data_IF_867130107505
#
_entry.id   IF_867130107505
#
_cell.length_a   1.000
_cell.length_b   1.000
_cell.length_c   1.000
_cell.angle_alpha   90.00
_cell.angle_beta   90.00
_cell.angle_gamma   90.00
#
_symmetry.space_group_name_H-M   'P 1'
#
loop_
_entity.id
_entity.type
_entity.pdbx_description
1 polymer ?
#
# COMPACT_ATOMS: atom_id res chain seq x y z
N UNK A 1 -10.77 -24.08 -0.25
CA UNK A 1 -10.08 -23.57 -1.65
C UNK A 1 -9.72 -22.13 -1.41
N UNK A 2 -8.90 -21.64 -2.01
CA UNK A 2 -8.26 -20.15 -2.14
C UNK A 2 -9.25 -19.60 -2.25
N UNK A 3 -9.19 -17.95 -2.10
CA UNK A 3 -9.68 -17.04 -2.88
C UNK A 3 -9.17 -15.59 -3.35
N UNK A 4 -9.82 -15.24 -3.87
CA UNK A 4 -9.32 -13.76 -4.47
C UNK A 4 -8.86 -12.73 -3.43
N UNK A 5 -8.31 -11.92 -3.05
CA UNK A 5 -8.68 -10.60 -2.14
C UNK A 5 -8.87 -9.58 -2.95
N UNK A 6 -10.22 -8.76 -2.58
CA UNK A 6 -9.89 -7.44 -3.41
C UNK A 6 -9.89 -5.97 -2.52
N UNK A 7 -8.64 -5.54 -1.93
CA UNK A 7 -8.35 -3.92 -1.39
C UNK A 7 -8.36 -2.75 -2.38
N UNK A 8 -9.57 -2.27 -1.82
CA UNK A 8 -9.99 -0.85 -2.26
C UNK A 8 -9.70 0.62 -1.08
N UNK A 9 -9.28 1.34 -2.01
CA UNK A 9 -9.16 2.70 -1.57
C UNK A 9 -11.17 2.96 -1.43
N UNK A 10 -11.57 3.70 0.03
CA UNK A 10 -12.82 4.37 -0.14
C UNK A 10 -12.95 6.25 0.67
N UNK A 11 -13.97 6.61 0.03
CA UNK A 11 -13.82 7.70 0.83
C UNK A 11 -14.61 7.83 1.77
N UNK A 12 -15.21 6.77 2.07
CA UNK A 12 -16.34 7.07 3.25
C UNK A 12 -16.85 5.31 3.69
N UNK A 13 -16.15 5.29 5.12
CA UNK A 13 -16.38 3.68 5.32
C UNK A 13 -17.69 3.07 5.27
N UNK A 14 -18.61 3.94 5.91
CA UNK A 14 -19.68 3.71 6.23
C UNK A 14 -21.11 3.41 5.10
N UNK A 15 -20.91 4.41 4.04
CA UNK A 15 -21.42 4.26 2.78
C UNK A 15 -20.95 3.01 1.72
N UNK A 16 -19.26 2.94 1.89
CA UNK A 16 -19.16 1.52 1.27
C UNK A 16 -19.40 0.27 1.57
N UNK A 17 -19.60 0.22 3.57
CA UNK A 17 -20.29 -1.40 4.11
C UNK A 17 -21.34 -1.33 3.40
N UNK A 18 -22.35 -0.10 3.20
CA UNK A 18 -23.61 -0.14 3.07
C UNK A 18 -23.79 -0.78 1.63
N UNK A 19 -23.28 0.14 0.83
CA UNK A 19 -23.17 -0.74 -0.74
C UNK A 19 -22.94 -2.10 -1.04
N UNK A 20 -21.23 -2.55 -0.17
CA UNK A 20 -21.27 -3.87 -0.68
C UNK A 20 -22.02 -4.61 0.24
N UNK A 21 -22.51 -4.49 1.51
CA UNK A 21 -23.39 -5.54 1.94
C UNK A 21 -25.09 -5.92 1.33
N UNK A 22 -25.16 -4.78 0.18
CA UNK A 22 -26.54 -5.48 -0.83
C UNK A 22 -26.04 -5.72 -2.40
N UNK A 23 -25.20 -5.47 -2.20
CA UNK A 23 -24.49 -5.95 -3.84
C UNK A 23 -23.87 -7.20 -3.39
N UNK A 24 -23.43 -7.77 -2.36
CA UNK A 24 -22.72 -9.22 -1.89
C UNK A 24 -24.24 -9.76 -1.10
N UNK A 25 -25.32 -9.00 -0.75
CA UNK A 25 -26.33 -9.75 0.04
C UNK A 25 -25.60 -10.15 1.45
N UNK A 26 -25.03 -9.97 2.10
CA UNK A 26 -24.43 -10.56 3.31
C UNK A 26 -23.36 -8.98 4.11
N UNK A 27 -23.32 -8.95 5.42
CA UNK A 27 -22.48 -8.27 6.56
C UNK A 27 -20.84 -8.43 6.43
N UNK A 28 -20.48 -7.30 6.64
CA UNK A 28 -19.22 -7.50 6.92
C UNK A 28 -18.53 -8.53 7.85
N UNK A 29 -17.74 -8.82 7.54
CA UNK A 29 -17.30 -9.91 8.90
C UNK A 29 -16.42 -9.08 9.84
N UNK A 30 -15.05 -8.20 9.66
CA UNK A 30 -15.14 -7.08 10.30
C UNK A 30 -15.18 -5.97 9.98
N UNK A 31 -15.55 -5.02 10.83
CA UNK A 31 -15.73 -3.57 11.13
C UNK A 31 -14.87 -2.83 12.02
N UNK A 32 -14.35 -1.74 11.63
CA UNK A 32 -13.22 -0.99 12.27
C UNK A 32 -12.96 0.41 12.02
N UNK A 33 -12.59 1.14 12.66
CA UNK A 33 -12.13 2.22 12.04
C UNK A 33 -11.68 2.61 11.17
N UNK A 34 -12.12 3.37 10.26
CA UNK A 34 -11.63 3.00 8.82
C UNK A 34 -11.19 2.02 8.23
N UNK A 35 -12.36 1.01 8.72
CA UNK A 35 -11.53 -0.68 7.81
C UNK A 35 -12.75 -1.73 8.15
N UNK A 36 -13.18 -2.47 6.71
CA UNK A 36 -14.11 -3.80 6.76
C UNK A 36 -13.41 -4.21 6.02
N UNK A 37 -13.97 -5.39 5.84
CA UNK A 37 -13.94 -6.74 5.15
C UNK A 37 -15.17 -7.83 4.97
N UNK A 38 -15.17 -8.22 3.87
CA UNK A 38 -16.48 -9.30 3.82
C UNK A 38 -15.44 -10.49 3.45
N UNK A 39 -16.32 -11.64 3.78
CA UNK A 39 -15.72 -12.85 3.67
C UNK A 39 -17.43 -13.70 2.33
N UNK A 40 -16.76 -13.15 1.66
CA UNK A 40 -17.94 -13.64 0.48
C UNK A 40 -17.97 -15.28 0.44
N UNK A 41 -18.74 -16.23 0.13
CA UNK A 41 -18.55 -17.27 -0.06
C UNK A 41 -18.80 -17.63 -1.51
N UNK A 42 -20.08 -16.84 -2.37
CA UNK A 42 -19.89 -17.08 -3.65
C UNK A 42 -20.29 -15.98 -4.87
N UNK A 43 -19.55 -15.22 -5.12
CA UNK A 43 -18.47 -15.94 -5.55
C UNK A 43 -17.30 -16.03 -3.82
N UNK A 44 -16.54 -16.70 -4.29
CA UNK A 44 -15.29 -17.00 -3.41
C UNK A 44 -14.57 -15.48 -3.55
N UNK A 45 -14.42 -14.61 -2.41
CA UNK A 45 -14.10 -13.46 -2.43
C UNK A 45 -13.50 -12.73 -1.01
N UNK A 46 -12.93 -12.34 -0.69
CA UNK A 46 -12.07 -11.28 0.58
C UNK A 46 -11.93 -10.27 -0.55
N UNK A 47 -13.17 -9.26 0.37
CA UNK A 47 -13.35 -8.18 0.00
C UNK A 47 -12.96 -6.81 1.14
N UNK A 48 -11.73 -5.97 0.67
CA UNK A 48 -11.13 -5.33 1.96
C UNK A 48 -11.28 -3.41 1.48
N UNK A 49 -11.74 -3.27 2.52
CA UNK A 49 -12.58 -2.02 2.27
C UNK A 49 -11.56 -1.03 3.34
N UNK A 50 -10.49 -0.16 2.83
CA UNK A 50 -9.86 0.80 3.75
C UNK A 50 -10.18 2.29 3.20
N UNK A 51 -10.45 2.92 4.33
CA UNK A 51 -11.12 4.48 4.16
C UNK A 51 -9.34 4.76 3.92
N UNK A 52 -9.58 5.55 2.35
CA UNK A 52 -8.45 7.17 2.14
C UNK A 52 -9.29 8.30 1.71
N UNK A 53 -9.39 9.03 2.20
CA UNK A 53 -10.60 10.52 1.96
C UNK A 53 -9.54 10.85 1.37
N UNK A 54 -10.46 11.40 -0.19
CA UNK A 54 -9.76 12.13 -1.50
C UNK A 54 -9.04 10.64 -2.27
N UNK A 55 -9.25 9.60 -2.12
CA UNK A 55 -8.35 8.47 -2.90
C UNK A 55 -9.60 7.19 -3.25
N UNK A 56 -11.06 7.63 -2.86
CA UNK A 56 -12.01 6.53 -2.99
C UNK A 56 -12.10 5.91 -4.23
N UNK A 57 -12.60 4.35 -4.21
CA UNK A 57 -12.43 4.05 -5.75
C UNK A 57 -11.50 3.61 -6.44
N UNK A 58 -10.24 4.31 -5.98
CA UNK A 58 -8.94 3.26 -6.58
C UNK A 58 -8.40 1.72 -5.68
N UNK A 59 -7.83 1.14 -6.87
CA UNK A 59 -7.27 -0.02 -6.10
C UNK A 59 -6.18 0.14 -4.77
N UNK A 60 -6.45 -0.21 -3.48
CA UNK A 60 -4.88 -0.06 -2.79
C UNK A 60 -4.02 -1.90 -3.17
N UNK A 61 -4.65 -2.89 -2.77
CA UNK A 61 -3.52 -3.91 -3.46
C UNK A 61 -4.88 -5.43 -3.79
N UNK A 62 -3.95 -6.26 -4.39
CA UNK A 62 -4.83 -7.66 -4.63
C UNK A 62 -3.88 -8.61 -3.84
N UNK A 63 -4.57 -10.08 -3.89
CA UNK A 63 -4.16 -10.94 -3.29
C UNK A 63 -4.77 -12.32 -3.61
N UNK A 64 -4.13 -13.49 -2.73
CA UNK A 64 -5.12 -14.70 -3.72
C UNK A 64 -4.69 -15.09 -1.46
N UNK A 65 -6.19 -15.14 -0.64
CA UNK A 65 -6.02 -15.86 0.68
C UNK A 65 -5.64 -17.23 0.26
N UNK A 66 -4.97 -18.00 0.94
CA UNK A 66 -4.86 -19.52 0.76
C UNK A 66 -4.95 -20.33 1.87
N UNK A 67 -5.12 -21.32 2.72
CA UNK A 67 -5.89 -22.02 3.72
C UNK A 67 -4.65 -22.64 4.80
N UNK A 68 -3.01 -22.48 4.38
CA UNK A 68 -2.36 -23.03 4.91
C UNK A 68 -1.00 -22.19 5.22
N UNK A 69 -0.01 -21.99 5.91
CA UNK A 69 1.28 -21.55 6.25
C UNK A 69 2.50 -22.51 4.73
N UNK A 70 1.89 -23.96 4.53
CA UNK A 70 2.58 -24.60 4.17
C UNK A 70 2.13 -24.05 2.59
N UNK A 71 0.93 -23.61 2.00
CA UNK A 71 0.79 -23.42 0.74
C UNK A 71 1.29 -21.55 0.42
N UNK A 72 1.45 -20.82 1.76
CA UNK A 72 2.16 -19.53 1.31
C UNK A 72 3.82 -20.31 1.39
N UNK A 73 4.23 -20.62 1.64
CA UNK A 73 5.83 -21.32 1.69
C UNK A 73 6.03 -22.12 -0.01
N UNK A 74 4.63 -23.17 -0.28
CA UNK A 74 4.75 -23.12 -1.96
C UNK A 74 4.47 -22.06 -3.00
N UNK A 75 4.04 -20.97 -2.01
CA UNK A 75 4.02 -19.90 -3.05
C UNK A 75 5.00 -18.94 -3.48
N UNK A 76 5.39 -19.22 -2.42
CA UNK A 76 7.12 -18.23 -2.07
C UNK A 76 8.47 -19.34 -2.87
N UNK A 77 8.79 -20.49 -2.94
CA UNK A 77 9.04 -21.16 -3.16
C UNK A 77 8.99 -20.96 -5.21
N UNK A 78 7.67 -21.43 -5.31
CA UNK A 78 7.11 -20.75 -7.14
C UNK A 78 7.83 -20.04 -7.71
N UNK A 79 7.05 -18.86 -6.55
CA UNK A 79 7.45 -17.20 -7.44
C UNK A 79 9.01 -16.97 -7.61
N UNK A 80 9.53 -17.50 -6.85
CA UNK A 80 11.07 -17.19 -6.86
C UNK A 80 12.15 -17.95 -7.81
N UNK A 81 11.75 -19.39 -7.73
CA UNK A 81 11.98 -19.88 -8.83
C UNK A 81 11.70 -19.60 -10.31
N UNK A 82 10.77 -18.65 -10.54
CA UNK A 82 9.86 -18.18 -11.69
C UNK A 82 10.55 -16.41 -11.85
N UNK A 83 12.18 -16.20 -11.11
CA UNK A 83 12.53 -15.00 -11.04
C UNK A 83 11.34 -13.70 -10.59
N UNK A 84 10.51 -14.24 -9.84
CA UNK A 84 9.95 -13.09 -9.61
C UNK A 84 10.87 -12.37 -8.19
N UNK A 85 10.49 -10.85 -8.23
CA UNK A 85 11.35 -10.56 -6.78
C UNK A 85 10.15 -10.10 -5.53
N UNK A 86 10.60 -11.56 -4.64
CA UNK A 86 9.44 -11.50 -3.21
C UNK A 86 10.36 -10.53 -1.84
N UNK A 87 9.04 -10.07 -1.82
CA UNK A 87 8.91 -9.79 -0.32
C UNK A 87 8.07 -10.76 0.68
N UNK A 88 8.74 -11.53 1.53
CA UNK A 88 8.58 -12.41 2.56
C UNK A 88 8.12 -12.05 3.72
N UNK A 89 7.37 -11.74 4.40
CA UNK A 89 6.77 -11.62 5.77
C UNK A 89 5.77 -12.42 6.82
N UNK A 90 6.27 -13.53 8.06
CA UNK A 90 6.13 -14.41 8.75
C UNK A 90 5.61 -14.02 10.13
N UNK A 91 4.63 -14.40 10.23
CA UNK A 91 4.18 -13.98 12.00
C UNK A 91 3.98 -12.40 11.67
N UNK A 92 3.56 -11.77 10.77
CA UNK A 92 3.56 -10.11 10.93
C UNK A 92 1.51 -9.81 11.08
N UNK A 93 1.90 -8.60 11.54
CA UNK A 93 0.68 -8.31 11.87
C UNK A 93 0.05 -7.17 11.17
N UNK A 94 -1.06 -7.26 10.43
CA UNK A 94 -1.06 -6.47 9.23
C UNK A 94 -3.06 -6.77 9.18
N UNK A 95 -3.10 -5.22 8.73
CA UNK A 95 -4.78 -5.38 8.93
C UNK A 95 -5.97 -6.25 10.18
N UNK A 96 -5.30 -5.82 11.33
CA UNK A 96 -6.14 -6.71 12.13
C UNK A 96 -5.88 -8.03 12.22
N UNK A 97 -5.56 -8.75 11.48
CA UNK A 97 -4.44 -10.04 11.76
C UNK A 97 -3.25 -10.41 11.62
N UNK A 98 -2.99 -11.81 12.49
CA UNK A 98 -1.26 -12.38 12.07
C UNK A 98 -1.78 -12.90 10.66
N UNK A 99 -0.29 -12.82 9.83
CA UNK A 99 -0.06 -13.28 8.99
C UNK A 99 0.89 -13.84 8.55
N UNK A 100 0.77 -15.06 7.54
CA UNK A 100 2.20 -15.42 7.01
C UNK A 100 1.96 -14.98 5.65
N UNK A 101 2.46 -14.24 4.41
CA UNK A 101 2.26 -13.65 3.22
C UNK A 101 3.52 -13.59 2.73
N UNK A 102 3.45 -13.32 1.15
CA UNK A 102 4.86 -13.34 0.53
C UNK A 102 4.38 -12.03 -0.52
N UNK A 103 4.74 -10.93 -0.76
CA UNK A 103 4.92 -9.76 -1.74
C UNK A 103 5.19 -9.86 -3.17
N UNK A 104 4.41 -9.77 -3.88
CA UNK A 104 5.01 -9.39 -5.17
C UNK A 104 4.58 -8.52 -6.11
N UNK A 105 5.16 -7.86 -7.57
CA UNK A 105 4.54 -6.55 -7.98
C UNK A 105 4.19 -6.87 -9.03
N UNK A 106 3.16 -6.32 -9.82
CA UNK A 106 3.15 -6.75 -11.28
C UNK A 106 3.51 -5.29 -12.15
N UNK A 107 3.61 -5.25 -13.53
CA UNK A 107 4.58 -5.10 -14.27
C UNK A 107 3.93 -3.46 -14.38
N UNK A 108 2.96 -2.90 -13.74
CA UNK A 108 3.00 -1.44 -13.62
C UNK A 108 2.96 -1.12 -12.15
N UNK A 109 3.11 -2.01 -11.27
CA UNK A 109 3.59 -1.96 -9.88
C UNK A 109 2.00 -2.12 -8.56
N UNK A 110 1.34 -2.59 -9.23
CA UNK A 110 0.28 -3.36 -8.41
C UNK A 110 0.59 -3.64 -7.80
N UNK A 111 0.49 -4.27 -6.41
CA UNK A 111 0.57 -5.26 -5.74
C UNK A 111 0.03 -6.71 -4.80
N UNK A 112 0.48 -7.10 -5.28
CA UNK A 112 -0.26 -8.56 -5.22
C UNK A 112 0.67 -9.23 -3.72
N UNK A 113 -0.15 -9.99 -2.73
CA UNK A 113 0.13 -10.56 -1.78
C UNK A 113 -1.10 -11.93 -1.71
N UNK A 114 0.53 -13.43 -1.61
CA UNK A 114 -0.46 -14.33 -1.36
C UNK A 114 -0.26 -14.90 0.15
N UNK A 115 -1.13 -15.26 0.53
CA UNK A 115 -0.81 -14.63 2.16
C UNK A 115 -2.03 -16.06 3.04
N UNK A 116 -1.83 -16.21 4.43
CA UNK A 116 -2.89 -17.00 5.23
C UNK A 116 -3.11 -16.16 6.92
N UNK A 117 -4.50 -16.17 6.89
CA UNK A 117 -4.96 -15.66 8.72
C UNK A 117 -4.50 -16.93 9.87
N UNK A 118 -3.52 -16.39 10.06
CA UNK A 118 -2.64 -17.11 11.38
C UNK A 118 -3.77 -16.71 12.88
N UNK A 119 -4.38 -15.55 12.72
CA UNK A 119 -5.04 -15.38 14.18
C UNK A 119 -5.38 -13.94 13.89
N UNK A 120 -6.67 -12.65 14.38
CA UNK A 120 -6.61 -11.48 14.61
C UNK A 120 -6.17 -10.83 15.53
N UNK A 121 -5.33 -9.76 15.03
CA UNK A 121 -4.99 -8.46 15.91
C UNK A 121 -5.55 -7.30 16.36
N UNK A 122 -5.06 -6.28 17.58
CA UNK A 122 -5.91 -5.51 17.97
C UNK A 122 -5.63 -4.27 16.75
N UNK A 123 -4.50 -4.72 16.23
CA UNK A 123 -3.40 -2.86 15.69
C UNK A 123 -3.76 -2.93 14.31
N UNK A 124 -3.73 -2.16 13.77
CA UNK A 124 -3.35 -1.89 12.18
C UNK A 124 -1.57 -1.61 11.57
N UNK A 125 -1.04 -1.98 11.31
CA UNK A 125 -0.11 -1.79 10.76
C UNK A 125 -0.32 -1.66 8.85
N UNK A 126 0.66 -0.58 8.40
CA UNK A 126 0.57 -0.36 7.58
C UNK A 126 0.36 -1.40 5.91
N UNK A 127 0.24 -1.33 5.15
CA UNK A 127 0.38 -2.32 3.79
C UNK A 127 0.89 -1.20 2.69
N UNK A 128 1.77 -2.34 1.50
CA UNK A 128 2.42 -1.40 0.29
C UNK A 128 1.25 -1.34 -0.49
N UNK A 129 0.76 0.05 -0.61
CA UNK A 129 -0.49 0.25 -1.86
C UNK A 129 0.03 0.85 -2.89
N UNK A 130 -0.72 0.66 -3.91
CA UNK A 130 -0.31 0.87 -5.19
C UNK A 130 -0.88 2.27 -5.46
N UNK A 131 0.94 3.49 -6.23
CA UNK A 131 1.08 4.01 -6.50
C UNK A 131 1.76 5.12 -5.31
N UNK A 132 2.06 4.18 -4.12
CA UNK A 132 3.39 4.98 -3.68
C UNK A 132 4.48 4.31 -3.37
N UNK A 133 5.11 5.45 -4.09
CA UNK A 133 6.77 5.18 -4.18
C UNK A 133 7.32 4.75 -2.67
N UNK A 134 8.32 3.08 -2.87
CA UNK A 134 8.89 2.97 -1.55
C UNK A 134 9.76 3.69 -1.60
N UNK A 135 9.95 4.80 -0.84
CA UNK A 135 11.47 5.64 -0.36
C UNK A 135 12.12 3.96 0.71
N UNK A 136 13.36 4.54 -0.15
CA UNK A 136 14.45 3.73 0.21
C UNK A 136 14.54 3.80 1.71
N UNK A 137 14.69 2.61 2.65
CA UNK A 137 15.24 3.02 3.35
C UNK A 137 17.00 3.21 3.89
N UNK A 138 17.28 4.58 3.33
CA UNK A 138 18.76 5.13 3.62
C UNK A 138 19.17 5.16 4.98
N UNK A 139 19.57 4.15 5.29
CA UNK A 139 20.87 3.63 6.73
C UNK A 139 21.47 5.29 7.13
N UNK A 140 21.47 5.37 8.48
CA UNK A 140 22.06 6.38 8.63
C UNK A 140 23.85 6.43 8.58
N UNK A 141 23.77 7.87 8.16
CA UNK A 141 25.08 8.33 8.10
C UNK A 141 25.12 9.73 8.93
N UNK A 142 25.66 10.23 10.00
CA UNK A 142 25.34 10.71 10.90
C UNK A 142 27.39 11.94 10.19
N UNK A 143 27.01 12.84 10.00
CA UNK A 143 28.31 13.77 8.93
C UNK A 143 27.92 14.83 9.43
N UNK A 144 27.95 15.63 10.24
CA UNK A 144 28.34 17.41 10.52
C UNK A 144 28.94 18.09 10.05
N UNK A 145 28.63 18.61 9.32
CA UNK A 145 29.48 19.64 8.84
C UNK A 145 28.57 21.20 8.85
N UNK A 146 28.20 22.39 9.95
CA UNK A 146 27.97 23.15 10.03
C UNK A 146 28.73 24.36 8.78
N UNK A 147 27.74 25.13 8.36
CA UNK A 147 28.42 26.28 7.62
C UNK A 147 27.09 27.35 7.57
N UNK A 148 27.18 28.01 8.42
CA UNK A 148 25.86 29.36 8.34
C UNK A 148 25.81 30.42 7.26
N UNK A 149 24.27 30.56 6.81
CA UNK A 149 24.08 31.84 6.29
C UNK A 149 24.44 33.32 6.78
N UNK A 150 24.83 34.11 6.17
CA UNK A 150 25.25 35.58 6.51
C UNK A 150 24.40 36.67 6.06
N UNK A 151 23.12 36.57 6.30
CA UNK A 151 22.30 37.77 5.41
C UNK A 151 22.65 39.00 5.28
N UNK A 152 22.53 39.73 4.30
CA UNK A 152 21.98 40.91 4.21
C UNK A 152 23.03 42.25 4.02
N UNK A 153 22.50 43.54 3.66
CA UNK A 153 21.22 43.99 2.76
C UNK A 153 21.19 44.25 1.72
N UNK A 154 20.06 44.92 1.00
CA UNK A 154 19.26 45.63 0.12
C UNK A 154 19.55 46.65 -0.54
N UNK A 155 19.99 47.02 -1.76
CA UNK A 155 19.62 48.41 -2.62
C UNK A 155 18.89 47.76 -3.42
N UNK A 156 18.09 48.49 -3.90
CA UNK A 156 17.16 49.07 -5.63
C UNK A 156 17.56 50.71 -6.11
N UNK A 157 17.39 51.12 -6.86
CA UNK A 157 17.19 50.44 -8.60
C UNK A 157 17.58 51.46 -9.40
N UNK A 158 18.62 51.22 -10.42
CA UNK A 158 18.57 52.36 -11.60
C UNK A 158 18.80 51.66 -13.19
N UNK A 159 17.93 51.94 -13.63
CA UNK A 159 17.62 52.26 -15.46
C UNK A 159 18.66 51.75 -16.51
N UNK A 160 17.64 50.83 -17.52
CA UNK A 160 17.75 50.57 -18.82
C UNK A 160 19.43 51.53 -19.06
N UNK A 161 20.14 50.82 -20.39
CA UNK A 161 20.96 50.79 -21.04
C UNK A 161 21.25 49.55 -22.05
N UNK A 162 20.49 49.67 -23.52
CA UNK A 162 20.86 48.74 -24.33
C UNK A 162 21.92 49.27 -25.33
N UNK A 163 22.62 48.48 -26.24
CA UNK A 163 22.30 46.81 -26.92
C UNK A 163 23.70 46.59 -27.51
N UNK A 164 23.88 45.31 -27.24
CA UNK A 164 24.20 44.72 -29.11
C UNK A 164 25.54 43.90 -28.93
N UNK A 165 24.74 42.40 -29.80
CA UNK A 165 25.53 41.79 -30.80
C UNK A 165 26.17 40.43 -29.86
N UNK A 166 25.90 39.06 -29.94
CA UNK A 166 26.80 37.96 -30.51
C UNK A 166 28.06 37.82 -30.35
N UNK A 167 27.95 36.24 -29.54
CA UNK A 167 27.98 35.26 -30.28
C UNK A 167 29.76 34.93 -30.42
N UNK A 168 30.28 34.54 -30.03
CA UNK A 168 31.07 33.00 -30.55
C UNK A 168 30.16 31.91 -29.44
#
# INVERSE_FOLDING_TARGET
MSRVQLALNVDDIDAAIAFYSKLFATAPAKVRNGYANFAIAEPPLKLVLIENKGQGGTLNHLGVEVMSTDEVGAAITRLQSEGLVTDVEENTTCCYAVQDKVWVHGPNGEPWEVYTVLADAPVMHKVPVAGEAVAEAGCCGTGSSTSEPVAEPVAEPVTMGAPASRCC
#
